data_IF_875202909856
#
_entry.id   IF_875202909856
#
_cell.length_a   1.000
_cell.length_b   1.000
_cell.length_c   1.000
_cell.angle_alpha   90.00
_cell.angle_beta   90.00
_cell.angle_gamma   90.00
#
_symmetry.space_group_name_H-M   'P 1'
#
loop_
_entity.id
_entity.type
_entity.pdbx_description
1 polymer ?
#
# COMPACT_ATOMS: atom_id res chain seq x y z
N UNK A 1 -39.23 -3.26 -18.51
CA UNK A 1 -38.34 -3.59 -19.01
C UNK A 1 -38.22 -2.40 -20.15
N UNK A 2 -37.33 -1.24 -19.58
CA UNK A 2 -36.51 -0.53 -20.32
C UNK A 2 -35.20 0.01 -19.68
N UNK A 3 -34.51 -0.33 -20.35
CA UNK A 3 -33.19 0.22 -19.81
C UNK A 3 -32.77 1.52 -19.19
N UNK A 4 -31.92 1.93 -18.35
CA UNK A 4 -30.67 3.37 -18.56
C UNK A 4 -29.59 2.39 -17.92
N UNK A 5 -28.68 2.59 -19.18
CA UNK A 5 -27.76 2.67 -19.31
C UNK A 5 -27.01 4.25 -18.57
N UNK A 6 -26.11 4.34 -17.84
CA UNK A 6 -25.48 5.52 -17.40
C UNK A 6 -23.84 5.77 -17.75
N UNK A 7 -23.64 5.45 -18.81
CA UNK A 7 -22.14 5.91 -19.41
C UNK A 7 -22.04 7.72 -18.28
N UNK A 8 -21.05 7.28 -17.55
CA UNK A 8 -20.49 8.74 -16.79
C UNK A 8 -19.19 8.68 -17.35
N UNK A 9 -18.50 9.64 -18.72
CA UNK A 9 -17.64 9.72 -19.66
C UNK A 9 -16.49 9.85 -18.28
N UNK A 10 -15.57 9.14 -19.00
CA UNK A 10 -14.16 9.04 -18.92
C UNK A 10 -13.86 10.26 -19.18
N UNK A 11 -13.54 11.66 -18.52
CA UNK A 11 -12.44 12.80 -18.39
C UNK A 11 -11.10 12.17 -18.32
N UNK A 12 -10.20 12.30 -19.13
CA UNK A 12 -8.99 12.77 -19.09
C UNK A 12 -8.35 14.18 -18.62
N UNK A 13 -8.52 13.50 -17.21
CA UNK A 13 -7.03 14.65 -16.77
C UNK A 13 -6.23 14.42 -16.03
N UNK A 14 -5.31 15.26 -16.93
CA UNK A 14 -3.67 15.31 -16.57
C UNK A 14 -3.49 15.13 -15.61
N UNK A 15 -2.69 14.02 -14.23
CA UNK A 15 -2.52 14.06 -12.87
C UNK A 15 -1.41 15.15 -13.15
N UNK A 16 -1.59 16.14 -12.22
CA UNK A 16 -0.35 17.33 -11.60
C UNK A 16 0.07 16.19 -11.28
N UNK A 17 1.40 15.22 -10.84
CA UNK A 17 2.07 14.85 -9.67
C UNK A 17 3.19 15.86 -9.46
N UNK A 18 2.63 16.06 -8.13
CA UNK A 18 3.65 17.28 -7.30
C UNK A 18 4.90 16.78 -6.37
N UNK A 19 6.16 17.35 -6.88
CA UNK A 19 7.39 16.44 -6.52
C UNK A 19 6.78 16.48 -5.03
N UNK A 20 7.70 15.34 -4.05
CA UNK A 20 7.90 15.80 -2.91
C UNK A 20 8.30 16.38 -2.02
N UNK A 21 8.19 16.98 -0.80
CA UNK A 21 9.05 18.17 -0.78
C UNK A 21 10.82 17.93 -0.08
N UNK A 22 11.54 18.16 -0.47
CA UNK A 22 12.65 18.10 -0.17
C UNK A 22 13.14 18.40 0.97
N UNK A 23 13.34 17.43 2.40
CA UNK A 23 14.18 18.37 3.77
C UNK A 23 15.46 16.92 4.00
N UNK A 24 16.07 17.92 4.22
CA UNK A 24 17.78 17.38 4.29
C UNK A 24 17.85 16.75 5.60
N UNK A 25 19.12 15.60 4.80
CA UNK A 25 19.84 14.73 5.77
C UNK A 25 19.88 14.78 7.14
N UNK A 26 20.19 13.87 8.10
CA UNK A 26 20.71 12.80 8.28
C UNK A 26 19.74 11.34 8.66
N UNK A 27 18.84 11.58 8.45
CA UNK A 27 17.96 10.32 8.81
C UNK A 27 16.70 10.18 7.77
N UNK A 28 17.02 10.07 6.41
CA UNK A 28 15.91 10.23 5.39
C UNK A 28 14.68 9.33 5.11
N UNK A 29 13.52 9.40 6.06
CA UNK A 29 12.24 9.16 5.99
C UNK A 29 12.23 7.60 7.26
N UNK A 30 13.35 7.72 7.98
CA UNK A 30 12.82 6.81 9.50
C UNK A 30 11.99 7.54 10.17
N UNK A 31 10.80 7.14 10.47
CA UNK A 31 9.74 7.96 11.35
C UNK A 31 10.02 6.93 12.59
N UNK A 32 10.68 5.75 13.06
CA UNK A 32 10.63 5.20 14.25
C UNK A 32 11.93 4.16 14.43
N UNK A 33 12.10 3.77 15.72
CA UNK A 33 13.40 2.88 16.40
C UNK A 33 12.88 2.44 17.18
N UNK A 34 12.71 0.76 17.80
CA UNK A 34 12.71 0.34 18.55
C UNK A 34 13.48 -0.84 18.60
N UNK A 35 14.61 -0.73 19.15
CA UNK A 35 15.66 -2.13 19.59
C UNK A 35 16.08 -1.75 18.17
N UNK A 36 16.14 -3.61 16.95
CA UNK A 36 16.89 -3.61 15.98
C UNK A 36 15.36 -3.14 14.46
N UNK A 37 14.41 -3.05 15.13
CA UNK A 37 12.80 -2.56 14.60
C UNK A 37 13.29 -1.19 14.22
N UNK A 38 12.93 -0.72 12.71
CA UNK A 38 12.77 0.60 12.09
C UNK A 38 12.03 0.52 10.85
N UNK A 39 11.01 1.89 11.22
CA UNK A 39 9.61 1.87 10.38
C UNK A 39 10.11 3.40 9.22
N UNK A 40 9.59 3.45 8.84
CA UNK A 40 9.89 4.17 6.95
C UNK A 40 8.38 3.84 5.92
N UNK A 41 8.37 4.71 5.32
CA UNK A 41 7.41 4.34 3.47
C UNK A 41 8.65 3.25 3.10
N UNK A 42 8.13 2.80 2.35
CA UNK A 42 8.37 1.85 1.03
C UNK A 42 9.15 3.42 -0.03
N UNK A 43 10.07 2.86 -0.68
CA UNK A 43 10.88 3.58 -1.60
C UNK A 43 10.97 3.54 -3.18
N UNK A 44 10.55 1.85 -3.51
CA UNK A 44 10.15 1.12 -4.39
C UNK A 44 9.34 0.42 -4.99
N UNK A 45 8.91 -0.08 -5.53
CA UNK A 45 7.82 -1.28 -5.98
C UNK A 45 8.98 -2.62 -5.69
N UNK A 46 9.84 -3.06 -5.44
CA UNK A 46 10.36 -3.81 -4.53
C UNK A 46 9.58 -4.24 -3.21
N UNK A 47 10.04 -3.15 -2.57
CA UNK A 47 9.41 -3.39 -1.27
C UNK A 47 8.01 -2.95 -1.05
N UNK A 48 7.23 -2.62 -2.12
CA UNK A 48 5.76 -2.99 -1.54
C UNK A 48 5.39 -4.21 -2.32
N UNK A 49 6.50 -4.88 -3.44
CA UNK A 49 6.49 -6.36 -3.27
C UNK A 49 6.32 -7.13 -2.38
N UNK A 50 7.31 -7.02 -1.67
CA UNK A 50 8.00 -7.35 -0.10
C UNK A 50 6.53 -7.83 0.69
N UNK A 51 6.03 -6.08 1.20
CA UNK A 51 4.96 -5.97 2.04
C UNK A 51 3.48 -6.60 1.63
N UNK A 52 3.70 -6.80 -0.07
CA UNK A 52 2.36 -7.64 -0.73
C UNK A 52 2.74 -9.19 -0.08
N UNK A 53 3.69 -9.62 -0.16
CA UNK A 53 4.23 -10.82 0.44
C UNK A 53 3.68 -11.67 1.65
N UNK A 54 4.32 -10.30 2.69
CA UNK A 54 4.14 -10.24 4.22
C UNK A 54 2.65 -10.08 4.22
N UNK A 55 1.30 -9.54 3.16
CA UNK A 55 0.35 -9.25 3.43
C UNK A 55 -0.46 -11.01 3.37
N UNK A 56 0.08 -11.51 2.44
CA UNK A 56 -0.15 -12.69 1.96
C UNK A 56 0.05 -13.85 3.11
N UNK A 57 1.20 -13.83 3.30
CA UNK A 57 1.61 -14.97 4.75
C UNK A 57 0.74 -14.65 6.07
N UNK A 58 0.66 -13.70 6.57
CA UNK A 58 -0.44 -13.54 7.21
C UNK A 58 -2.26 -13.46 6.89
N UNK A 59 -2.87 -13.15 5.71
CA UNK A 59 -3.90 -13.40 5.62
C UNK A 59 -4.23 -14.59 5.33
N UNK A 60 -3.29 -15.01 4.18
CA UNK A 60 -3.88 -16.22 3.46
C UNK A 60 -2.85 -17.55 3.76
N UNK A 61 -2.30 -17.46 5.04
CA UNK A 61 -1.27 -18.89 5.14
C UNK A 61 -1.65 -19.20 6.76
N UNK A 62 -1.22 -17.79 7.60
CA UNK A 62 -2.09 -17.72 8.77
C UNK A 62 -3.89 -17.76 9.04
N UNK A 63 -4.11 -16.97 8.57
CA UNK A 63 -5.95 -16.37 8.94
C UNK A 63 -6.75 -17.33 7.71
N UNK A 64 -6.44 -17.97 6.95
CA UNK A 64 -7.14 -19.02 5.63
C UNK A 64 -8.10 -17.78 4.67
N UNK A 65 -7.57 -16.60 4.74
CA UNK A 65 -8.21 -15.37 3.56
C UNK A 65 -8.31 -16.27 1.99
N UNK A 66 -8.89 -16.12 1.75
CA UNK A 66 -9.41 -16.58 0.02
C UNK A 66 -9.35 -15.13 -0.97
N UNK A 67 -8.13 -15.05 -1.28
CA UNK A 67 -8.08 -13.92 -2.49
C UNK A 67 -7.90 -14.01 -3.73
N UNK A 68 -8.31 -13.28 -5.18
CA UNK A 68 -8.52 -13.42 -6.18
C UNK A 68 -7.43 -14.50 -6.85
N UNK A 69 -7.46 -15.45 -7.46
CA UNK A 69 -6.63 -16.53 -8.21
C UNK A 69 -5.31 -15.91 -8.63
N UNK A 70 -5.20 -14.98 -9.13
CA UNK A 70 -3.82 -14.54 -9.76
C UNK A 70 -3.02 -14.09 -7.94
N UNK A 71 -4.02 -13.23 -7.51
CA UNK A 71 -2.55 -12.85 -6.12
C UNK A 71 -3.23 -14.26 -5.37
N UNK A 72 -3.33 -15.44 -5.32
CA UNK A 72 -2.88 -16.92 -4.75
C UNK A 72 -1.74 -17.04 -5.67
N UNK A 73 -2.01 -17.42 -6.57
CA UNK A 73 -0.59 -18.02 -8.03
C UNK A 73 0.69 -17.30 -7.46
N UNK A 74 0.65 -15.63 -7.41
CA UNK A 74 1.71 -15.18 -7.40
C UNK A 74 2.05 -15.07 -5.92
N UNK A 75 1.15 -15.48 -5.00
CA UNK A 75 1.55 -15.20 -3.16
C UNK A 75 1.89 -14.06 -3.01
N UNK A 76 0.89 -13.25 -3.36
CA UNK A 76 0.98 -11.79 -3.33
C UNK A 76 -0.40 -11.39 -2.63
N UNK A 77 -0.27 -10.74 -1.79
CA UNK A 77 -1.99 -10.05 -1.48
C UNK A 77 -2.15 -8.47 -2.04
N UNK A 78 -2.43 -8.07 -3.67
CA UNK A 78 -2.35 -6.93 -3.90
C UNK A 78 -3.40 -6.47 -4.78
N UNK A 79 -4.21 -5.26 -4.78
CA UNK A 79 -5.02 -4.57 -5.29
C UNK A 79 -4.69 -3.33 -5.73
N UNK A 80 -5.94 -3.10 -6.18
CA UNK A 80 -5.85 -1.63 -6.81
C UNK A 80 -5.46 -0.49 -5.98
N UNK A 81 -5.66 -0.59 -5.03
CA UNK A 81 -5.08 0.36 -3.91
C UNK A 81 -3.89 0.79 -3.44
N UNK A 82 -2.87 -0.43 -4.08
CA UNK A 82 -1.79 -0.39 -3.50
C UNK A 82 -1.05 0.61 -4.27
N UNK A 83 -1.12 0.99 -5.06
CA UNK A 83 -0.95 2.11 -5.94
C UNK A 83 -0.93 3.88 -5.82
N UNK A 84 -1.99 3.33 -4.56
CA UNK A 84 -2.29 4.73 -3.70
C UNK A 84 -2.00 5.17 -2.60
N UNK A 85 -1.76 4.08 -2.02
CA UNK A 85 -1.62 4.24 -0.91
C UNK A 85 0.16 3.92 -0.20
N UNK A 86 0.05 5.48 0.52
CA UNK A 86 1.82 5.02 0.97
C UNK A 86 1.78 3.90 1.78
N UNK A 87 2.96 3.07 1.73
CA UNK A 87 2.87 1.92 2.67
C UNK A 87 3.74 2.04 3.68
N UNK A 88 3.50 1.86 4.85
CA UNK A 88 4.72 2.21 5.98
C UNK A 88 5.26 0.54 6.37
N UNK A 89 6.81 0.52 6.54
CA UNK A 89 6.88 -0.76 6.39
C UNK A 89 7.74 -0.47 8.43
N UNK A 90 8.11 -1.86 8.48
CA UNK A 90 8.53 -2.43 9.12
C UNK A 90 9.85 -3.60 9.16
N UNK A 91 11.29 -2.56 9.08
CA UNK A 91 12.30 -3.48 9.11
C UNK A 91 12.74 -3.91 9.98
N UNK A 92 12.93 -5.52 10.19
CA UNK A 92 14.28 -5.72 11.53
C UNK A 92 15.74 -5.68 11.07
N UNK A 93 16.48 -4.77 11.49
CA UNK A 93 17.73 -4.83 10.99
C UNK A 93 18.49 -5.83 11.80
N UNK A 94 18.21 -7.00 12.06
CA UNK A 94 18.94 -8.26 12.76
C UNK A 94 18.54 -9.11 11.65
N UNK A 95 18.18 -9.34 10.22
CA UNK A 95 17.64 -10.08 9.54
C UNK A 95 18.81 -9.13 8.28
N UNK A 96 19.86 -10.41 8.17
CA UNK A 96 20.65 -10.39 6.92
C UNK A 96 19.86 -10.10 5.19
N UNK A 97 20.54 -9.64 4.11
CA UNK A 97 19.82 -9.85 3.16
C UNK A 97 19.57 -7.98 2.50
N UNK A 98 19.17 -7.93 1.62
CA UNK A 98 18.64 -6.95 1.13
C UNK A 98 17.48 -5.96 1.56
N UNK A 99 16.87 -5.06 1.49
CA UNK A 99 15.90 -4.60 2.83
C UNK A 99 14.61 -4.66 2.58
N UNK A 100 14.21 -5.74 1.61
CA UNK A 100 12.89 -6.27 1.27
C UNK A 100 12.96 -7.79 1.75
N UNK A 101 14.58 -8.17 2.52
CA UNK A 101 13.84 -9.37 3.49
C UNK A 101 14.22 -9.07 4.74
N UNK A 102 14.38 -7.82 5.29
CA UNK A 102 14.14 -7.31 6.08
C UNK A 102 12.65 -7.23 6.69
N UNK A 103 11.71 -6.81 5.47
CA UNK A 103 10.38 -6.25 5.92
C UNK A 103 9.33 -7.44 6.80
N UNK A 104 9.11 -7.09 7.90
CA UNK A 104 8.53 -8.09 8.53
C UNK A 104 7.36 -7.36 8.95
N UNK A 105 6.89 -6.24 8.94
CA UNK A 105 5.70 -5.90 8.96
C UNK A 105 4.85 -4.54 8.00
N UNK A 106 4.09 -4.18 7.83
CA UNK A 106 3.49 -3.28 6.83
C UNK A 106 1.81 -2.64 7.13
N UNK A 107 1.82 -0.97 6.91
CA UNK A 107 0.44 -0.87 7.02
C UNK A 107 -0.08 0.11 5.77
N UNK A 108 -0.94 0.55 5.56
CA UNK A 108 -1.29 0.88 4.54
C UNK A 108 -1.80 2.41 4.86
N UNK A 109 -1.04 3.58 4.31
CA UNK A 109 -1.40 4.65 5.07
C UNK A 109 -2.22 5.70 3.24
N UNK A 110 -3.58 5.50 3.66
CA UNK A 110 -4.79 6.15 2.53
C UNK A 110 -4.65 7.53 3.34
N UNK A 111 -3.81 8.77 2.35
CA UNK A 111 -4.15 10.11 3.29
C UNK A 111 -5.58 10.77 2.38
N UNK A 112 -6.09 12.03 3.03
CA UNK A 112 -7.49 12.29 3.07
C UNK A 112 -7.29 12.60 1.66
N UNK A 113 -6.13 13.63 0.84
CA UNK A 113 -6.32 14.37 -0.37
C UNK A 113 -6.31 13.49 -1.25
N UNK A 114 -5.45 12.92 -0.92
CA UNK A 114 -5.59 11.10 -2.02
C UNK A 114 -7.04 10.55 -2.49
N UNK A 115 -7.51 10.26 -1.34
CA UNK A 115 -8.86 9.53 -0.78
C UNK A 115 -9.77 10.67 -1.58
N UNK A 116 -9.76 12.09 -2.00
CA UNK A 116 -10.73 13.04 -2.10
C UNK A 116 -10.76 13.31 -3.40
N UNK A 117 -9.40 12.42 -3.80
CA UNK A 117 -9.19 12.68 -5.64
C UNK A 117 -9.57 11.00 -6.34
N UNK A 118 -9.48 10.13 -5.70
CA UNK A 118 -9.74 8.85 -5.92
C UNK A 118 -10.79 7.85 -5.39
N UNK A 119 -12.41 8.56 -5.40
CA UNK A 119 -13.50 8.00 -4.90
C UNK A 119 -13.77 7.98 -3.64
N UNK A 120 -13.39 8.84 -2.45
CA UNK A 120 -13.62 9.20 -1.60
C UNK A 120 -12.72 8.06 -0.30
N UNK A 121 -12.98 8.32 0.81
CA UNK A 121 -12.61 7.00 1.53
C UNK A 121 -13.05 5.69 1.62
N UNK A 122 -12.19 4.37 1.17
CA UNK A 122 -12.77 3.28 1.26
C UNK A 122 -13.29 3.24 1.96
N UNK A 123 -13.70 3.35 3.44
CA UNK A 123 -14.55 3.23 4.75
C UNK A 123 -15.83 3.98 4.55
N UNK A 124 -16.60 4.52 3.82
CA UNK A 124 -17.19 5.49 3.24
C UNK A 124 -17.88 3.79 1.90
N UNK A 125 -17.30 3.20 1.19
CA UNK A 125 -17.87 1.89 0.96
C UNK A 125 -18.19 0.90 1.62
N UNK A 126 -17.69 0.54 2.66
CA UNK A 126 -17.83 -0.67 3.64
C UNK A 126 -18.70 -0.37 4.94
N UNK A 127 -18.61 1.39 5.14
CA UNK A 127 -19.30 1.41 6.49
C UNK A 127 -20.57 2.64 6.24
N UNK A 128 -21.83 2.75 7.04
CA UNK A 128 -22.81 3.43 6.69
C UNK A 128 -22.34 4.96 7.58
N UNK A 129 -21.45 6.07 7.45
CA UNK A 129 -20.84 6.97 8.24
C UNK A 129 -21.12 8.27 7.99
#
# INVERSE_FOLDING_TARGET
>A
MVAEILNHDICENNVVITPRPETAQDNEGLFGRIGTLETRLARNEREIDAAQSVRYRVFVEEMKARLPAEAMRRQRDFDAWDSVCDHLLVLDKSIEGDSEDQIVGTYRLLRQEVALTNNGFYSASEFDI
#
